data_IF_253508817900
#
_entry.id   IF_253508817900
#
_cell.length_a   1.000
_cell.length_b   1.000
_cell.length_c   1.000
_cell.angle_alpha   90.00
_cell.angle_beta   90.00
_cell.angle_gamma   90.00
#
_symmetry.space_group_name_H-M   'P 1'
#
loop_
_entity.id
_entity.type
_entity.pdbx_description
1 polymer ?
#
# COMPACT_ATOMS: atom_id res chain seq x y z
N UNK A 1 -0.28 -11.35 9.22
CA UNK A 1 -0.72 -9.80 8.37
C UNK A 1 -0.71 -8.88 9.80
N UNK A 2 -1.29 -7.58 9.24
CA UNK A 2 -1.60 -6.61 10.75
C UNK A 2 -3.06 -5.87 10.40
N UNK A 3 -3.61 -5.51 11.62
CA UNK A 3 -4.47 -4.76 12.00
C UNK A 3 -4.37 -3.33 11.48
N UNK A 4 -5.27 -2.87 10.69
CA UNK A 4 -5.17 -1.63 10.19
C UNK A 4 -6.21 -0.40 10.76
N UNK A 5 -5.94 0.75 11.48
CA UNK A 5 -6.45 1.48 11.60
C UNK A 5 -6.61 2.93 11.13
N UNK A 6 -7.96 3.41 10.62
CA UNK A 6 -7.90 4.46 10.11
C UNK A 6 -8.55 5.16 10.66
N UNK A 7 -8.07 6.35 11.42
CA UNK A 7 -9.01 7.34 12.36
C UNK A 7 -8.98 8.75 11.79
N UNK A 8 -10.25 9.23 11.67
CA UNK A 8 -10.31 10.48 11.41
C UNK A 8 -9.72 11.26 10.15
N UNK A 9 -9.34 10.76 9.13
CA UNK A 9 -8.69 10.74 8.10
C UNK A 9 -8.98 11.80 7.08
N UNK A 10 -8.62 12.76 6.73
CA UNK A 10 -8.71 13.99 5.92
C UNK A 10 -8.07 13.94 4.90
N UNK A 11 -8.18 14.38 3.64
CA UNK A 11 -7.64 14.51 2.70
C UNK A 11 -8.35 15.98 2.05
N UNK A 12 -7.34 17.20 1.87
CA UNK A 12 -6.94 17.99 1.10
C UNK A 12 -6.17 18.35 0.06
N UNK A 13 -6.54 18.84 -1.00
CA UNK A 13 -5.49 19.28 -2.44
C UNK A 13 -5.49 20.63 -2.32
N UNK A 14 -4.97 21.80 -1.73
CA UNK A 14 -5.51 22.98 -1.77
C UNK A 14 -6.17 23.32 -1.08
N UNK A 15 -7.36 23.92 -1.68
CA UNK A 15 -8.58 24.41 -0.94
C UNK A 15 -9.91 22.66 -1.39
N UNK A 16 -9.52 21.82 -1.96
CA UNK A 16 -10.12 21.01 -2.15
C UNK A 16 -10.47 19.94 -1.31
N UNK A 17 -11.27 19.44 -0.52
CA UNK A 17 -11.41 18.75 0.57
C UNK A 17 -11.91 17.34 -0.13
N UNK A 18 -10.61 16.37 -0.48
CA UNK A 18 -11.62 15.04 -1.41
C UNK A 18 -11.84 14.08 -0.16
N UNK A 19 -11.54 14.08 1.22
CA UNK A 19 -11.36 12.92 1.83
C UNK A 19 -12.36 13.87 3.04
N UNK A 20 -13.45 13.52 4.02
CA UNK A 20 -13.52 13.92 5.24
C UNK A 20 -13.71 13.24 6.35
N UNK A 21 -12.63 13.25 7.07
CA UNK A 21 -12.84 12.20 8.51
C UNK A 21 -13.26 10.57 8.58
N UNK A 22 -12.51 10.56 7.74
CA UNK A 22 -12.84 8.97 6.98
C UNK A 22 -12.17 8.05 8.47
N UNK A 23 -13.24 7.24 9.19
CA UNK A 23 -12.25 5.87 10.20
C UNK A 23 -13.23 4.54 9.56
N UNK A 24 -12.22 4.02 9.35
CA UNK A 24 -12.17 2.29 9.94
C UNK A 24 -11.39 1.80 10.24
N UNK A 25 -11.78 0.38 11.04
CA UNK A 25 -10.78 -1.02 11.33
C UNK A 25 -10.92 -1.49 10.46
N UNK A 26 -10.18 -1.98 10.43
CA UNK A 26 -9.30 -2.87 10.11
C UNK A 26 -8.84 -4.71 10.41
N UNK A 27 -9.51 -5.43 10.96
CA UNK A 27 -8.88 -6.39 11.83
C UNK A 27 -7.72 -7.09 11.36
N UNK A 28 -7.14 -7.81 11.91
CA UNK A 28 -5.52 -8.82 11.33
C UNK A 28 -6.46 -9.82 10.33
N UNK A 29 -6.12 -10.08 8.91
CA UNK A 29 -6.58 -11.25 8.19
C UNK A 29 -8.12 -10.73 7.38
N UNK A 30 -8.26 -9.88 8.10
CA UNK A 30 -9.57 -9.10 7.21
C UNK A 30 -9.28 -8.53 6.00
N UNK A 31 -10.63 -9.12 4.91
CA UNK A 31 -10.63 -8.63 3.56
C UNK A 31 -11.55 -7.40 3.38
N UNK A 32 -11.30 -6.26 3.55
CA UNK A 32 -11.95 -5.28 3.01
C UNK A 32 -12.34 -4.67 1.56
N UNK A 33 -13.56 -4.21 1.31
CA UNK A 33 -13.49 -3.80 -0.32
C UNK A 33 -14.20 -2.20 -0.10
N UNK A 34 -13.23 -1.45 -0.59
CA UNK A 34 -13.64 0.33 -0.88
C UNK A 34 -14.70 0.48 -2.15
N UNK A 35 -16.26 0.85 -1.60
CA UNK A 35 -17.39 0.93 -2.66
C UNK A 35 -17.23 2.05 -2.40
N UNK A 36 -17.82 2.62 -4.08
CA UNK A 36 -18.49 4.52 -4.27
C UNK A 36 -18.09 4.96 -5.97
N UNK A 37 -18.59 6.01 -5.99
CA UNK A 37 -18.56 6.89 -7.12
C UNK A 37 -17.04 7.02 -7.56
N UNK A 38 -16.86 6.93 -9.15
CA UNK A 38 -15.72 7.92 -9.39
C UNK A 38 -15.34 9.02 -8.52
N UNK A 39 -14.26 9.11 -8.09
CA UNK A 39 -13.63 10.67 -7.69
C UNK A 39 -14.24 10.58 -6.28
N UNK A 40 -14.91 9.55 -5.73
CA UNK A 40 -15.06 9.93 -4.15
C UNK A 40 -13.54 9.51 -2.96
N UNK A 41 -12.79 9.58 -3.35
CA UNK A 41 -11.27 9.44 -3.07
C UNK A 41 -10.83 8.23 -2.57
N UNK A 42 -11.21 6.89 -2.91
CA UNK A 42 -11.43 5.58 -2.69
C UNK A 42 -9.73 5.32 -3.19
N UNK A 43 -9.01 5.40 -3.95
CA UNK A 43 -7.56 5.71 -4.69
C UNK A 43 -6.73 6.51 -3.72
N UNK A 44 -7.29 7.63 -3.64
CA UNK A 44 -6.45 8.41 -2.69
C UNK A 44 -6.37 7.58 -0.95
N UNK A 45 -7.24 7.80 -0.38
CA UNK A 45 -7.06 6.61 0.40
C UNK A 45 -6.27 5.73 0.67
N UNK A 46 -6.33 4.59 -0.38
CA UNK A 46 -5.21 3.50 -0.37
C UNK A 46 -3.99 3.99 -0.43
N UNK A 47 -4.11 4.91 -1.20
CA UNK A 47 -2.31 5.65 -1.44
C UNK A 47 -1.97 6.34 -0.36
N UNK A 48 -2.85 6.95 0.54
CA UNK A 48 -2.12 7.27 1.99
C UNK A 48 -2.18 6.65 2.70
N UNK A 49 -2.77 4.68 2.88
CA UNK A 49 -2.29 4.03 3.07
C UNK A 49 -1.06 3.44 3.11
N UNK A 50 -0.62 3.48 1.93
CA UNK A 50 0.47 2.78 1.20
C UNK A 50 1.94 4.34 1.71
N UNK A 51 1.59 5.40 1.99
CA UNK A 51 2.22 6.22 2.13
C UNK A 51 2.90 6.66 1.20
N UNK A 52 1.82 6.72 -0.38
CA UNK A 52 2.51 7.56 -1.49
C UNK A 52 1.49 8.49 -1.62
N UNK A 53 1.15 8.89 -0.36
CA UNK A 53 0.11 10.28 -0.62
C UNK A 53 0.23 10.65 1.54
N UNK A 54 0.45 11.69 1.46
CA UNK A 54 0.14 12.40 2.64
C UNK A 54 -1.14 12.84 3.53
N UNK A 55 -1.98 12.67 4.21
CA UNK A 55 -2.55 12.74 5.41
C UNK A 55 -2.77 14.55 5.64
N UNK A 56 -3.78 15.27 5.32
CA UNK A 56 -4.04 16.55 5.92
C UNK A 56 -4.52 16.65 7.06
N UNK A 57 -5.42 15.15 7.95
CA UNK A 57 -5.38 15.35 9.38
C UNK A 57 -5.76 13.53 9.77
N UNK A 58 -6.07 13.57 10.90
CA UNK A 58 -6.02 12.15 11.21
C UNK A 58 -5.18 11.29 11.28
N UNK A 59 -5.30 9.76 11.89
CA UNK A 59 -3.81 9.28 11.66
C UNK A 59 -4.13 7.67 11.09
N UNK A 60 -3.14 7.56 10.48
CA UNK A 60 -3.19 5.32 9.96
C UNK A 60 -2.40 5.05 10.88
N UNK A 61 -2.89 3.67 11.28
CA UNK A 61 -2.12 2.92 12.11
C UNK A 61 -2.04 1.37 11.54
N UNK A 62 -1.00 0.59 11.52
CA UNK A 62 -0.49 -0.88 10.90
C UNK A 62 -0.08 -1.59 11.89
N UNK A 63 -0.77 -2.17 12.72
CA UNK A 63 -0.64 -2.59 13.56
C UNK A 63 -0.32 -1.80 15.01
N UNK A 64 0.67 -1.70 15.98
CA UNK A 64 0.72 -0.94 16.74
C UNK A 64 1.68 0.67 16.17
N UNK A 65 1.27 0.53 15.44
CA UNK A 65 2.32 1.64 14.65
C UNK A 65 2.15 3.06 13.90
N UNK A 66 1.81 3.91 14.25
CA UNK A 66 1.10 5.27 13.72
C UNK A 66 2.45 5.39 12.27
N UNK A 67 1.63 5.10 11.08
CA UNK A 67 2.40 5.65 10.17
C UNK A 67 2.55 6.82 9.05
N UNK A 68 1.97 7.59 9.25
CA UNK A 68 1.65 9.17 9.30
C UNK A 68 2.66 9.51 8.26
N UNK A 69 3.70 9.70 8.86
CA UNK A 69 5.13 10.06 8.45
C UNK A 69 6.38 8.86 7.80
N UNK A 70 5.85 8.00 7.60
CA UNK A 70 6.67 6.84 7.06
C UNK A 70 6.82 6.73 6.03
N UNK A 71 7.73 6.60 5.28
CA UNK A 71 7.76 6.23 3.69
C UNK A 71 7.27 4.91 3.46
N UNK A 72 6.31 4.90 2.47
CA UNK A 72 6.19 3.54 1.75
C UNK A 72 6.64 2.07 2.24
N UNK A 73 8.67 2.04 1.66
CA UNK A 73 9.56 1.27 1.90
C UNK A 73 9.59 1.08 4.09
N UNK A 74 9.09 1.38 4.52
CA UNK A 74 9.12 1.24 6.14
C UNK A 74 7.43 0.41 6.40
N UNK A 75 6.48 0.91 5.90
CA UNK A 75 5.55 0.51 6.30
C UNK A 75 5.22 -1.08 6.18
N UNK A 76 5.98 -1.64 5.92
CA UNK A 76 5.61 -3.36 5.72
C UNK A 76 4.41 -3.72 5.07
N UNK A 77 3.69 -2.77 3.53
CA UNK A 77 2.62 -3.30 2.91
C UNK A 77 3.79 -3.64 1.47
N UNK A 78 2.15 -3.98 0.52
CA UNK A 78 2.54 -4.36 -0.78
C UNK A 78 1.37 -3.53 -1.56
N UNK A 79 1.05 -3.10 -2.60
CA UNK A 79 0.37 -2.33 -3.55
C UNK A 79 0.50 -2.86 -4.85
N UNK A 80 -0.73 -3.47 -5.32
CA UNK A 80 -0.86 -3.33 -6.79
C UNK A 80 -1.66 -2.33 -7.13
N UNK A 81 -1.17 -1.78 -8.21
CA UNK A 81 -1.50 -0.66 -9.46
C UNK A 81 -2.26 -1.17 -10.38
N UNK A 82 -3.42 -0.02 -10.72
CA UNK A 82 -4.39 -0.52 -11.91
C UNK A 82 -3.51 -0.79 -13.44
N UNK A 83 -2.28 -0.01 -13.16
CA UNK A 83 -1.15 -0.65 -14.35
C UNK A 83 -0.19 -1.18 -13.89
N UNK A 84 -0.28 -2.02 -12.98
CA UNK A 84 0.55 -3.05 -13.12
C UNK A 84 2.25 -2.78 -12.41
N UNK A 85 2.12 -1.43 -12.64
CA UNK A 85 3.62 -0.42 -12.05
C UNK A 85 4.70 -1.30 -12.53
N UNK A 86 4.95 -1.94 -13.75
CA UNK A 86 5.99 -2.70 -14.36
C UNK A 86 7.32 -2.00 -14.99
N UNK A 87 8.31 -2.32 -14.28
CA UNK A 87 9.24 -1.70 -14.20
C UNK A 87 9.76 -2.07 -16.40
N UNK A 88 9.23 -1.17 -17.31
CA UNK A 88 9.90 -1.76 -18.70
C UNK A 88 10.85 -2.23 -19.15
N UNK A 89 11.99 -1.43 -18.37
CA UNK A 89 13.06 -2.02 -18.71
C UNK A 89 14.05 -3.14 -18.16
N UNK A 90 12.67 -4.05 -17.61
CA UNK A 90 13.10 -5.22 -16.61
C UNK A 90 12.24 -6.45 -17.25
N UNK A 91 13.14 -7.66 -17.29
CA UNK A 91 12.22 -8.83 -17.49
C UNK A 91 10.94 -9.44 -16.55
N UNK A 92 10.37 -9.94 -17.20
CA UNK A 92 9.46 -10.62 -16.06
C UNK A 92 9.78 -11.30 -14.72
N UNK A 93 10.89 -11.80 -14.71
CA UNK A 93 11.73 -12.85 -13.47
C UNK A 93 12.32 -11.14 -12.75
N UNK A 94 12.80 -10.49 -13.61
CA UNK A 94 13.80 -9.09 -12.91
C UNK A 94 12.54 -8.47 -11.84
N UNK A 95 11.39 -8.56 -12.90
CA UNK A 95 10.30 -7.24 -12.04
C UNK A 95 9.77 -8.13 -10.54
N UNK A 96 9.67 -9.45 -10.76
CA UNK A 96 9.51 -10.58 -9.72
C UNK A 96 10.54 -10.39 -8.28
N UNK A 97 11.90 -10.50 -9.10
CA UNK A 97 12.49 -10.67 -8.04
C UNK A 97 13.22 -9.16 -7.39
N UNK A 98 12.67 -8.16 -8.21
CA UNK A 98 12.73 -6.74 -7.48
C UNK A 98 13.22 -6.21 -6.19
N UNK A 99 12.17 -6.77 -5.26
CA UNK A 99 12.08 -6.33 -3.76
C UNK A 99 12.87 -7.13 -3.36
N UNK A 100 12.87 -8.69 -3.55
CA UNK A 100 13.68 -9.59 -2.71
C UNK A 100 15.05 -9.04 -2.54
N UNK A 101 15.42 -9.19 -4.21
CA UNK A 101 16.98 -8.50 -4.30
C UNK A 101 17.24 -7.17 -3.65
N UNK A 102 16.39 -6.04 -3.15
CA UNK A 102 16.61 -4.79 -3.03
C UNK A 102 16.51 -5.11 -1.54
N UNK A 103 16.06 -5.94 -0.90
CA UNK A 103 15.68 -6.36 0.58
C UNK A 103 17.30 -7.40 1.26
N UNK A 104 18.26 -7.53 -0.14
CA UNK A 104 19.49 -8.29 0.02
C UNK A 104 18.85 -10.07 0.62
N UNK A 105 17.72 -10.27 0.15
CA UNK A 105 17.23 -12.14 -0.35
C UNK A 105 18.42 -12.72 -0.61
N UNK A 106 18.84 -14.18 0.03
CA UNK A 106 19.56 -15.09 -0.49
C UNK A 106 18.95 -15.54 -1.75
N UNK A 107 20.23 -15.28 -2.84
CA UNK A 107 19.86 -15.54 -4.32
C UNK A 107 18.89 -16.82 -4.93
N UNK A 108 19.30 -18.17 -3.97
CA UNK A 108 18.71 -18.86 -4.43
C UNK A 108 17.22 -19.36 -3.12
N UNK A 109 16.77 -18.44 -2.10
CA UNK A 109 15.34 -18.28 -1.83
C UNK A 109 14.71 -16.66 -2.96
N UNK A 110 15.65 -16.01 -3.66
CA UNK A 110 14.83 -15.55 -4.40
C UNK A 110 14.07 -15.94 -5.70
N UNK A 111 15.23 -16.86 -6.74
CA UNK A 111 14.93 -17.88 -7.43
C UNK A 111 13.95 -19.32 -7.11
N UNK A 112 13.98 -19.62 -6.01
CA UNK A 112 12.66 -20.34 -5.41
C UNK A 112 10.85 -19.82 -5.28
N UNK A 113 11.16 -18.68 -4.58
CA UNK A 113 10.28 -17.83 -4.81
C UNK A 113 9.45 -16.42 -5.94
N UNK A 114 10.37 -16.90 -6.98
CA UNK A 114 9.97 -16.08 -8.10
C UNK A 114 9.19 -17.72 -9.20
N UNK A 115 10.08 -18.21 -8.57
CA UNK A 115 9.83 -19.92 -9.36
C UNK A 115 7.92 -19.93 -9.06
N UNK A 116 7.85 -19.69 -7.15
CA UNK A 116 6.93 -19.84 -6.71
C UNK A 116 5.43 -19.30 -7.19
N UNK A 117 5.71 -17.87 -7.08
CA UNK A 117 5.16 -16.84 -7.89
C UNK A 117 4.89 -17.30 -9.58
N UNK A 118 5.50 -17.30 -10.41
CA UNK A 118 5.53 -18.12 -11.62
C UNK A 118 4.36 -18.49 -12.41
N UNK A 119 4.43 -19.90 -11.21
CA UNK A 119 3.73 -21.68 -11.06
C UNK A 119 2.23 -21.29 -10.66
N UNK A 120 1.85 -19.85 -10.12
CA UNK A 120 0.31 -19.98 -10.04
C UNK A 120 -0.54 -19.00 -11.22
#
# INVERSE_FOLDING_TARGET
MAQVAIANVAKAFGTVKVLHEVSVDIADGQFVVLVGPSGCGKSTLLRMVAGLETVSGGTISIGDRIVNNLPPAKRDIAMVFQNYALYPHKTVEQNMAFALKLRGTDPALVAERVKRAADI
#
